data_IF_334720336677
#
_entry.id   IF_334720336677
#
_cell.length_a   1.000
_cell.length_b   1.000
_cell.length_c   1.000
_cell.angle_alpha   90.00
_cell.angle_beta   90.00
_cell.angle_gamma   90.00
#
_symmetry.space_group_name_H-M   'P 1'
#
loop_
_entity.id
_entity.type
_entity.pdbx_description
1 polymer ?
#
# COMPACT_ATOMS: atom_id res chain seq x y z
N UNK A 1 -9.20 18.55 3.79
CA UNK A 1 -9.05 17.23 3.32
C UNK A 1 -10.46 16.30 4.45
N UNK A 2 -11.46 15.86 3.78
CA UNK A 2 -12.11 14.88 5.00
C UNK A 2 -11.87 14.23 5.73
N UNK A 3 -12.17 13.62 7.03
CA UNK A 3 -11.52 12.72 8.12
C UNK A 3 -11.57 11.18 7.00
N UNK A 4 -12.25 11.10 6.32
CA UNK A 4 -11.79 9.63 5.72
C UNK A 4 -10.58 9.65 4.87
N UNK A 5 -9.92 10.34 4.35
CA UNK A 5 -9.13 10.43 3.46
C UNK A 5 -7.84 10.31 4.61
N UNK A 6 -8.23 10.91 5.69
CA UNK A 6 -6.61 10.98 7.14
C UNK A 6 -7.13 9.88 7.33
N UNK A 7 -8.09 9.23 7.64
CA UNK A 7 -8.07 7.63 8.13
C UNK A 7 -7.55 6.79 7.43
N UNK A 8 -8.16 6.88 6.09
CA UNK A 8 -7.51 5.95 5.32
C UNK A 8 -5.48 6.02 4.61
N UNK A 9 -5.50 7.58 4.88
CA UNK A 9 -3.92 7.65 4.57
C UNK A 9 -3.65 7.12 5.77
N UNK A 10 -3.86 7.62 7.12
CA UNK A 10 -3.27 6.58 8.22
C UNK A 10 -3.18 5.60 8.56
N UNK A 11 -4.42 4.45 8.44
CA UNK A 11 -3.91 3.25 7.98
C UNK A 11 -3.49 2.71 7.29
N UNK A 12 -2.97 3.27 5.81
CA UNK A 12 -2.11 2.48 5.16
C UNK A 12 -0.97 2.87 5.20
N UNK A 13 -0.97 3.94 6.02
CA UNK A 13 0.64 4.10 6.77
C UNK A 13 1.27 3.61 7.59
N UNK A 14 0.33 3.20 8.31
CA UNK A 14 0.46 2.41 9.62
C UNK A 14 0.99 1.23 9.16
N UNK A 15 0.28 0.38 8.54
CA UNK A 15 0.39 -1.05 7.51
C UNK A 15 1.58 -1.04 7.04
N UNK A 16 1.84 0.24 6.39
CA UNK A 16 3.34 -0.33 5.25
C UNK A 16 4.95 0.17 6.62
N UNK A 17 4.61 0.76 7.31
CA UNK A 17 5.43 0.86 8.72
C UNK A 17 5.69 -0.25 9.30
N UNK A 18 4.81 -0.93 9.72
CA UNK A 18 4.87 -1.95 10.30
C UNK A 18 5.80 -3.51 9.71
N UNK A 19 5.42 -3.11 8.10
CA UNK A 19 6.30 -3.71 7.04
C UNK A 19 7.99 -3.42 7.25
N UNK A 20 8.86 -1.97 8.78
CA UNK A 20 9.52 -1.96 7.81
C UNK A 20 10.26 -0.81 6.81
N UNK A 21 9.03 -0.20 6.04
CA UNK A 21 8.70 0.32 4.95
C UNK A 21 9.42 1.93 5.10
N UNK A 22 9.79 2.32 5.47
CA UNK A 22 10.27 3.58 4.55
C UNK A 22 9.37 4.19 3.85
N UNK A 23 8.64 5.14 4.74
CA UNK A 23 7.23 5.77 4.09
C UNK A 23 7.16 7.12 3.35
N UNK A 24 7.91 7.33 2.52
CA UNK A 24 8.14 8.52 2.07
C UNK A 24 6.62 9.45 0.89
N UNK A 25 6.23 10.44 2.23
CA UNK A 25 5.20 10.83 1.93
C UNK A 25 5.35 11.87 0.55
N UNK A 26 4.81 11.62 -0.28
CA UNK A 26 4.21 12.81 -1.68
C UNK A 26 3.59 14.04 -0.79
N UNK A 27 4.57 14.64 -1.05
CA UNK A 27 4.01 16.83 -0.69
C UNK A 27 3.09 16.85 -1.66
N UNK A 28 2.94 16.75 -2.64
CA UNK A 28 2.25 16.68 -3.81
C UNK A 28 0.70 17.51 -3.58
N UNK A 29 0.67 18.39 -3.82
CA UNK A 29 -0.80 18.94 -4.26
C UNK A 29 -2.12 18.41 -4.75
N UNK A 30 -1.57 16.89 -4.91
CA UNK A 30 -1.95 16.39 -6.05
C UNK A 30 -3.47 16.11 -5.29
N UNK A 31 -4.81 15.68 -6.02
CA UNK A 31 -6.42 15.53 -5.83
C UNK A 31 -6.11 13.68 -4.87
N UNK A 32 -4.88 13.32 -4.78
CA UNK A 32 -4.79 11.71 -4.93
C UNK A 32 -3.71 12.02 -3.96
N UNK A 33 -3.48 10.67 -2.88
CA UNK A 33 -2.71 11.19 -1.88
C UNK A 33 -1.64 9.79 -2.48
N UNK A 34 -0.77 9.99 -1.95
CA UNK A 34 0.45 9.23 -2.48
C UNK A 34 1.82 8.97 -1.51
N UNK A 35 2.05 7.77 -1.67
CA UNK A 35 3.63 7.48 -0.44
C UNK A 35 4.35 6.18 -1.74
N UNK A 36 6.07 6.29 -1.36
CA UNK A 36 6.62 5.67 -1.68
C UNK A 36 6.84 4.88 -0.31
N UNK A 37 6.77 3.44 -0.36
CA UNK A 37 7.35 2.52 0.56
C UNK A 37 8.57 1.58 -0.04
N UNK A 38 9.66 1.84 0.63
CA UNK A 38 10.66 1.11 0.74
C UNK A 38 11.04 -0.45 1.21
N UNK A 39 11.41 -1.11 0.99
CA UNK A 39 11.61 -2.21 1.58
C UNK A 39 13.02 -2.37 2.08
N UNK A 40 13.63 -2.06 2.96
CA UNK A 40 15.30 -2.07 3.20
C UNK A 40 16.02 -3.19 3.08
N UNK A 41 14.70 -4.13 3.15
CA UNK A 41 15.32 -5.74 3.10
C UNK A 41 15.46 -6.66 1.87
N UNK A 42 14.26 -6.31 0.68
CA UNK A 42 14.27 -6.65 -0.26
C UNK A 42 14.21 -5.76 -1.63
N UNK A 43 14.43 -4.84 -1.51
CA UNK A 43 14.87 -3.82 -2.54
C UNK A 43 13.55 -3.62 -3.22
N UNK A 44 12.60 -3.37 -2.93
CA UNK A 44 11.30 -3.55 -3.55
C UNK A 44 10.49 -2.04 -2.87
N UNK A 45 10.85 -1.13 -3.94
CA UNK A 45 9.91 0.22 -4.10
C UNK A 45 8.28 -0.33 -4.41
N UNK A 46 7.34 0.36 -4.02
CA UNK A 46 5.85 0.27 -3.84
C UNK A 46 5.49 1.83 -4.06
N UNK A 47 5.06 2.08 -5.00
CA UNK A 47 4.43 3.38 -5.52
C UNK A 47 2.66 3.33 -4.89
N UNK A 48 2.45 4.08 -3.65
CA UNK A 48 0.97 3.57 -3.01
C UNK A 48 0.21 4.67 -3.34
N UNK A 49 -1.09 4.47 -4.16
CA UNK A 49 -2.23 5.45 -4.34
C UNK A 49 -3.00 5.14 -3.37
N UNK A 50 -3.76 6.49 -2.58
CA UNK A 50 -4.94 5.55 -2.07
C UNK A 50 -6.15 6.24 -2.39
N UNK A 51 -7.06 5.71 -3.50
CA UNK A 51 -7.88 6.09 -4.38
C UNK A 51 -9.99 5.27 -3.88
N UNK A 52 -10.27 5.59 -2.80
CA UNK A 52 -11.58 5.54 -2.03
C UNK A 52 -11.83 4.45 -3.02
N UNK A 53 -12.58 5.40 -4.27
CA UNK A 53 -13.08 4.91 -5.12
C UNK A 53 -11.95 4.82 -6.62
N UNK A 54 -12.08 4.21 -7.16
CA UNK A 54 -11.92 3.70 -8.20
C UNK A 54 -11.28 4.85 -9.71
N UNK A 55 -13.21 4.66 -9.40
CA UNK A 55 -13.61 5.40 -10.80
C UNK A 55 -13.59 6.53 -10.76
N UNK A 56 -12.65 7.28 -9.66
CA UNK A 56 -12.40 8.66 -9.69
C UNK A 56 -11.07 9.13 -10.15
N UNK A 57 -10.67 8.12 -10.05
CA UNK A 57 -8.80 8.06 -10.25
C UNK A 57 -8.36 7.50 -11.45
N UNK A 58 -9.13 6.31 -12.10
CA UNK A 58 -8.60 5.77 -13.87
C UNK A 58 -7.56 6.65 -14.24
N UNK A 59 -8.30 8.54 -14.76
CA UNK A 59 -6.79 9.19 -15.08
C UNK A 59 -5.81 9.51 -14.26
N UNK A 60 -5.98 9.57 -13.03
CA UNK A 60 -4.52 10.03 -12.21
C UNK A 60 -3.91 8.34 -11.98
N UNK A 61 -4.31 7.53 -12.13
CA UNK A 61 -4.02 6.20 -11.95
C UNK A 61 -2.89 5.82 -13.38
N UNK A 62 -3.42 6.08 -14.61
CA UNK A 62 -2.56 6.11 -16.02
C UNK A 62 -1.62 7.03 -15.90
N UNK A 63 -2.15 7.72 -15.37
CA UNK A 63 -0.54 9.16 -15.07
C UNK A 63 0.73 8.48 -14.12
N UNK A 64 0.13 8.26 -13.09
CA UNK A 64 0.99 7.18 -12.49
C UNK A 64 1.69 6.10 -12.99
N UNK A 65 0.96 5.55 -13.97
CA UNK A 65 1.97 3.82 -14.34
C UNK A 65 2.70 4.78 -14.93
N UNK A 66 2.60 5.76 -15.67
CA UNK A 66 3.81 6.06 -16.77
C UNK A 66 4.58 6.59 -15.73
N UNK A 67 5.26 7.43 -14.94
CA UNK A 67 5.57 7.59 -14.13
C UNK A 67 6.62 7.58 -12.93
N UNK A 68 5.78 5.80 -12.34
CA UNK A 68 6.23 5.29 -11.79
C UNK A 68 7.53 4.54 -11.77
N UNK A 69 8.70 4.65 -11.47
CA UNK A 69 9.66 3.91 -11.72
C UNK A 69 9.72 2.51 -12.17
N UNK A 70 10.57 2.05 -13.48
CA UNK A 70 10.43 0.78 -13.52
C UNK A 70 10.58 -0.42 -12.77
N UNK A 71 11.24 -0.14 -11.96
CA UNK A 71 12.24 -0.71 -10.76
C UNK A 71 10.72 -0.97 -9.47
N UNK A 72 9.99 -0.62 -9.87
CA UNK A 72 8.98 0.02 -8.46
C UNK A 72 7.55 -0.64 -9.18
N UNK A 73 7.15 -0.68 -8.23
CA UNK A 73 5.28 -1.56 -8.26
C UNK A 73 4.27 -0.55 -8.01
N UNK A 74 3.22 0.35 -8.74
CA UNK A 74 2.16 0.53 -8.70
C UNK A 74 1.48 -0.21 -7.67
N UNK A 75 0.63 0.50 -6.50
CA UNK A 75 -0.29 -0.26 -5.74
C UNK A 75 -1.68 1.18 -5.49
N UNK A 76 -2.70 0.13 -5.58
CA UNK A 76 -3.93 1.40 -5.51
C UNK A 76 -4.82 0.68 -5.00
N UNK A 77 -5.13 1.68 -3.36
CA UNK A 77 -5.89 1.13 -2.68
C UNK A 77 -7.22 1.97 -2.48
N UNK A 78 -8.36 0.94 -2.70
CA UNK A 78 -9.75 1.10 -2.62
C UNK A 78 -10.37 0.51 -0.95
N UNK A 79 -11.52 1.66 -1.41
CA UNK A 79 -12.49 0.98 -0.20
C UNK A 79 -13.42 -0.50 -0.53
N UNK A 80 -13.51 -0.53 -1.77
CA UNK A 80 -13.57 -1.85 -2.15
C UNK A 80 -13.79 -2.04 -4.01
N UNK A 81 -13.63 -2.70 -4.67
CA UNK A 81 -13.74 -2.86 -6.08
C UNK A 81 -14.69 -4.29 -6.26
N UNK A 82 -14.71 -4.69 -8.06
CA UNK A 82 -15.61 -5.29 -8.44
C UNK A 82 -14.32 -6.28 -9.07
N UNK A 83 -14.66 -7.33 -9.27
CA UNK A 83 -13.60 -8.45 -9.91
C UNK A 83 -13.23 -8.18 -11.14
N UNK A 84 -14.49 -7.28 -11.76
CA UNK A 84 -13.77 -6.80 -13.49
C UNK A 84 -13.03 -6.02 -13.35
N UNK A 85 -12.70 -5.22 -12.25
CA UNK A 85 -12.09 -3.76 -11.87
C UNK A 85 -10.21 -4.83 -11.26
N UNK A 86 -10.22 -5.39 -10.53
CA UNK A 86 -9.49 -6.43 -10.27
C UNK A 86 -8.74 -6.76 -11.71
N UNK A 87 -9.51 -7.27 -12.39
CA UNK A 87 -8.71 -8.02 -13.30
C UNK A 87 -8.01 -7.52 -14.64
N UNK A 88 -8.92 -6.07 -14.31
CA UNK A 88 -8.73 -4.69 -15.26
C UNK A 88 -7.24 -4.11 -14.64
N UNK A 89 -7.08 -3.97 -13.58
CA UNK A 89 -5.83 -3.50 -12.65
C UNK A 89 -4.95 -4.90 -13.44
N UNK A 90 -5.10 -5.53 -13.10
CA UNK A 90 -3.75 -7.08 -13.18
C UNK A 90 -3.51 -7.02 -14.46
N UNK A 91 -4.70 -6.83 -15.71
CA UNK A 91 -4.27 -6.13 -16.85
C UNK A 91 -3.14 -5.30 -17.70
N UNK A 92 -3.61 -4.32 -16.40
CA UNK A 92 -3.15 -2.78 -16.78
C UNK A 92 -1.75 -2.67 -16.06
N UNK A 93 -1.46 -3.88 -15.13
CA UNK A 93 -0.18 -3.32 -14.68
C UNK A 93 -0.09 -3.23 -13.22
N UNK A 94 -1.21 -3.19 -12.60
CA UNK A 94 -0.91 -2.55 -11.53
C UNK A 94 -1.47 -3.50 -10.26
N UNK A 95 -0.89 -3.30 -8.71
CA UNK A 95 -1.76 -4.45 -7.74
C UNK A 95 -2.88 -3.31 -7.37
N UNK A 96 -4.31 -3.68 -7.45
CA UNK A 96 -5.41 -3.30 -6.67
C UNK A 96 -5.66 -3.99 -5.70
N UNK A 97 -5.82 -3.00 -4.47
CA UNK A 97 -5.77 -3.82 -2.86
C UNK A 97 -6.44 -2.99 -2.15
N UNK A 98 -7.97 -3.79 -1.40
CA UNK A 98 -8.65 -2.86 -0.44
C UNK A 98 -7.86 -2.51 1.16
N UNK A 99 -8.46 -1.57 1.53
CA UNK A 99 -8.24 -1.26 2.89
C UNK A 99 -7.92 -2.30 4.15
N UNK A 100 -9.36 -2.92 3.54
CA UNK A 100 -9.67 -4.37 4.93
C UNK A 100 -8.45 -5.35 4.21
N UNK A 101 -7.95 -5.63 3.08
CA UNK A 101 -7.01 -6.18 3.04
C UNK A 101 -5.40 -6.03 3.53
N UNK A 102 -4.95 -4.98 3.65
CA UNK A 102 -4.24 -4.18 3.88
C UNK A 102 -4.04 -3.84 5.37
N UNK A 103 -5.20 -3.72 5.90
CA UNK A 103 -5.30 -4.37 7.54
C UNK A 103 -5.45 -5.51 8.12
N UNK A 104 -5.84 -6.56 7.67
CA UNK A 104 -5.61 -7.96 7.55
C UNK A 104 -4.34 -8.33 7.48
N UNK A 105 -3.88 -8.07 6.58
CA UNK A 105 -2.14 -8.83 6.26
C UNK A 105 -1.11 -8.02 6.91
N UNK A 106 -1.54 -6.46 7.46
CA UNK A 106 -0.69 -5.39 8.54
C UNK A 106 -0.06 -6.46 9.89
N UNK A 107 -2.31 -7.20 10.02
CA UNK A 107 -2.16 -7.84 11.71
C UNK A 107 -1.37 -8.81 11.72
N UNK A 108 -1.48 -9.67 10.07
CA UNK A 108 -1.09 -10.86 10.17
C UNK A 108 0.55 -11.04 10.43
N UNK A 109 1.27 -9.85 10.43
CA UNK A 109 2.40 -10.12 10.38
C UNK A 109 3.24 -9.34 11.18
N UNK A 110 2.26 -8.83 12.21
CA UNK A 110 2.63 -8.71 13.51
C UNK A 110 2.54 -9.91 14.50
N UNK A 111 1.63 -10.60 14.03
CA UNK A 111 1.72 -11.81 14.95
C UNK A 111 2.43 -12.82 14.38
N UNK A 112 3.12 -13.04 13.03
CA UNK A 112 4.52 -13.50 12.82
C UNK A 112 5.49 -13.08 13.18
N UNK A 113 5.44 -11.52 13.59
CA UNK A 113 7.07 -11.01 14.24
C UNK A 113 7.26 -11.35 15.40
N UNK A 114 6.23 -11.34 16.41
CA UNK A 114 6.01 -11.75 17.55
C UNK A 114 6.16 -13.30 18.42
N UNK A 115 5.73 -13.88 17.14
CA UNK A 115 6.37 -15.50 17.35
C UNK A 115 7.81 -15.30 16.66
N UNK A 116 8.11 -14.96 15.87
CA UNK A 116 9.21 -15.22 15.56
C UNK A 116 10.42 -14.73 16.56
N UNK A 117 10.18 -13.55 17.57
CA UNK A 117 10.88 -13.02 19.01
C UNK A 117 10.39 -13.77 19.38
N UNK A 118 9.32 -14.18 19.70
CA UNK A 118 9.18 -15.54 20.88
C UNK A 118 10.59 -17.14 20.29
N UNK A 119 10.08 -17.16 19.06
CA UNK A 119 11.25 -18.32 19.02
C UNK A 119 12.92 -18.40 19.22
N UNK A 120 12.90 -16.87 18.68
CA UNK A 120 14.59 -16.69 19.15
C UNK A 120 14.63 -16.38 20.89
N UNK A 121 14.29 -16.08 21.52
CA UNK A 121 14.07 -15.84 22.32
C UNK A 121 14.04 -17.26 23.56
N UNK A 122 13.78 -18.30 22.92
CA UNK A 122 13.06 -20.23 23.83
C UNK A 122 14.74 -20.08 22.78
N UNK A 123 15.29 -20.49 22.07
CA UNK A 123 16.46 -20.99 21.20
C UNK A 123 17.57 -20.46 21.84
N UNK A 124 17.17 -18.84 22.46
CA UNK A 124 18.81 -17.93 22.72
C UNK A 124 18.85 -18.76 24.77
N UNK A 125 18.44 -19.26 24.93
CA UNK A 125 17.48 -20.08 26.95
C UNK A 125 17.97 -21.61 26.54
#
# INVERSE_FOLDING_TARGET
MSNLVKNFVTSCTLTFKAFEHEVIISKNQSTMWNFMAVNKRRDKVYAVYCAPRLSSAKALIKVALKKVPADSRLVVVTSSYTDEEYEQANKDGYSLVTLSMLSKYGTEMLEIKQKEEADSLSKAA
#
